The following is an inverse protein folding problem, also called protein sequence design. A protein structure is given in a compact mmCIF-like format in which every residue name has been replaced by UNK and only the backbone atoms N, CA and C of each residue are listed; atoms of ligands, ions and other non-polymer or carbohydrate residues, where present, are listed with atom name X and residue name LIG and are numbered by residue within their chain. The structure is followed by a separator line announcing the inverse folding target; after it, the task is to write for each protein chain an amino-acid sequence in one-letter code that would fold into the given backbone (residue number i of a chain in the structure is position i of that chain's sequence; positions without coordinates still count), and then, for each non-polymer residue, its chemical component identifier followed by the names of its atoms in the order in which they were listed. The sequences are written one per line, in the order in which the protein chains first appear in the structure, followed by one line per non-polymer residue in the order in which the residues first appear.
data_IF_300664578562
#
_entry.id   IF_300664578562
#
_cell.length_a   1.000
_cell.length_b   1.000
_cell.length_c   1.000
_cell.angle_alpha   90.00
_cell.angle_beta   90.00
_cell.angle_gamma   90.00
#
_symmetry.space_group_name_H-M   'P 1'
#
loop_
_entity.id
_entity.type
_entity.pdbx_description
1 polymer ?
#
# COMPACT_ATOMS: atom_id res chain seq x y z
N UNK A 1 13.74 2.59 22.10
CA UNK A 1 14.19 2.34 20.77
C UNK A 1 12.93 1.87 19.81
N UNK A 2 12.01 2.26 19.04
CA UNK A 2 11.49 2.12 18.61
C UNK A 2 11.84 1.61 17.30
N UNK A 3 12.35 0.93 16.93
CA UNK A 3 12.28 -0.28 16.04
C UNK A 3 11.23 -0.27 15.40
N UNK A 4 10.38 0.49 14.45
CA UNK A 4 9.17 -0.22 14.13
C UNK A 4 9.54 -0.57 12.78
N UNK A 5 9.46 -2.07 12.18
CA UNK A 5 9.94 -2.39 11.48
C UNK A 5 8.90 -2.15 10.14
N UNK A 6 9.06 -0.91 9.44
CA UNK A 6 8.09 -0.58 8.33
C UNK A 6 8.65 -1.01 7.20
N UNK A 7 7.69 -2.19 6.77
CA UNK A 7 7.10 -2.65 5.63
C UNK A 7 7.83 -1.73 4.36
N UNK A 8 9.26 -2.03 3.71
CA UNK A 8 9.66 -1.29 2.51
C UNK A 8 9.09 -1.51 1.27
N UNK A 9 8.72 -0.67 0.55
CA UNK A 9 7.89 -0.15 -0.19
C UNK A 9 8.58 -1.87 -1.41
N UNK A 10 9.46 -2.61 -0.97
CA UNK A 10 9.39 -3.81 -1.84
C UNK A 10 8.58 -4.90 -1.55
N UNK A 11 8.20 -5.07 0.16
CA UNK A 11 7.31 -6.10 0.58
C UNK A 11 5.88 -5.31 0.46
N UNK A 12 5.39 -4.12 0.38
CA UNK A 12 4.39 -3.86 -0.10
C UNK A 12 4.01 -4.35 -1.50
N UNK A 13 4.80 -4.23 -2.81
CA UNK A 13 5.00 -4.89 -4.10
C UNK A 13 4.57 -6.53 -3.87
N UNK A 14 5.02 -7.02 -3.41
CA UNK A 14 5.25 -8.18 -2.85
C UNK A 14 3.44 -8.49 -1.93
N UNK A 15 2.97 -7.90 -1.18
CA UNK A 15 1.62 -7.98 -0.53
C UNK A 15 0.45 -7.73 -1.51
N UNK A 16 1.05 -6.70 -2.35
CA UNK A 16 -0.11 -5.81 -3.28
C UNK A 16 0.70 -5.94 -4.89
N UNK A 17 0.81 -6.86 -5.42
CA UNK A 17 0.93 -6.88 -6.63
C UNK A 17 0.07 -6.13 -7.90
N UNK A 18 1.31 -5.90 -9.00
CA UNK A 18 0.21 -5.12 -10.24
C UNK A 18 -0.75 -5.68 -10.47
N UNK A 19 -1.74 -5.18 -10.53
CA UNK A 19 -2.93 -5.57 -11.15
C UNK A 19 -3.89 -6.16 -10.06
N UNK A 20 -3.65 -6.50 -8.54
CA UNK A 20 -4.38 -6.78 -7.46
C UNK A 20 -5.57 -5.90 -7.34
N UNK A 21 -6.42 -6.69 -7.47
CA UNK A 21 -8.00 -5.83 -6.70
C UNK A 21 -7.74 -4.79 -5.54
N UNK A 22 -8.35 -3.61 -6.29
CA UNK A 22 -8.02 -2.78 -4.29
C UNK A 22 -8.58 -3.80 -2.95
N UNK A 23 -9.62 -4.32 -3.42
CA UNK A 23 -10.14 -5.44 -1.85
C UNK A 23 -8.78 -6.08 -1.71
N UNK A 24 -8.18 -7.11 -2.71
CA UNK A 24 -7.18 -7.77 -2.37
C UNK A 24 -6.43 -6.89 -2.04
N UNK A 25 -5.44 -5.86 -2.26
CA UNK A 25 -4.73 -4.70 -1.28
C UNK A 25 -5.14 -4.46 0.10
N UNK A 26 -6.22 -4.36 0.10
CA UNK A 26 -6.95 -3.41 1.49
C UNK A 26 -6.95 -5.35 2.86
N UNK A 27 -7.34 -6.26 2.24
CA UNK A 27 -7.44 -6.93 2.75
C UNK A 27 -5.56 -7.47 3.01
N UNK A 28 -4.98 -7.16 2.24
CA UNK A 28 -3.42 -7.95 2.55
C UNK A 28 -2.74 -6.53 3.63
N UNK A 29 -2.59 -5.86 3.00
CA UNK A 29 -2.61 -4.70 4.41
C UNK A 29 -3.12 -4.76 5.44
N UNK A 30 -4.52 -4.99 5.47
CA UNK A 30 -4.97 -5.11 6.93
C UNK A 30 -4.34 -6.41 7.63
N UNK A 31 -4.45 -7.81 6.63
CA UNK A 31 -3.70 -9.08 7.58
C UNK A 31 -2.48 -8.32 7.89
N UNK A 32 -1.39 -7.46 7.29
CA UNK A 32 -0.08 -7.28 7.48
C UNK A 32 0.23 -6.04 8.45
N UNK A 33 -0.98 -5.62 9.22
CA UNK A 33 -1.40 -4.79 10.42
C UNK A 33 -0.49 -3.18 9.94
N UNK A 34 -0.43 -3.21 8.48
CA UNK A 34 -0.25 -1.71 7.88
C UNK A 34 -1.67 -0.74 8.03
N UNK A 35 -0.90 0.40 8.66
CA UNK A 35 -2.17 1.58 8.76
C UNK A 35 -2.01 2.60 7.05
N UNK A 36 -3.30 2.34 6.77
CA UNK A 36 -3.75 3.10 5.42
C UNK A 36 -4.87 3.71 5.24
N UNK A 37 -5.04 4.87 4.51
CA UNK A 37 -5.95 5.11 4.21
C UNK A 37 -6.77 5.07 2.98
N UNK A 38 -7.81 4.55 3.30
CA UNK A 38 -8.38 4.54 1.56
C UNK A 38 -9.20 5.62 1.01
N UNK A 39 -8.81 6.03 -0.36
CA UNK A 39 -9.15 7.27 -1.15
C UNK A 39 -10.35 6.58 -1.91
N UNK A 40 -10.56 5.98 -2.68
CA UNK A 40 -11.19 4.89 -3.52
C UNK A 40 -10.32 4.25 -4.44
N UNK A 41 -9.73 5.59 -5.29
CA UNK A 41 -8.75 5.20 -6.34
C UNK A 41 -7.43 5.08 -5.94
N UNK A 42 -7.06 5.69 -4.56
CA UNK A 42 -6.14 5.78 -3.94
C UNK A 42 -5.86 5.27 -2.83
N UNK A 43 -4.80 4.56 -2.42
CA UNK A 43 -4.67 4.37 -0.92
C UNK A 43 -3.18 4.69 -0.53
N UNK A 44 -3.40 5.44 0.55
CA UNK A 44 -2.13 6.23 1.23
C UNK A 44 -1.53 5.46 2.71
N UNK A 45 -0.11 4.83 2.65
CA UNK A 45 0.22 3.86 3.44
C UNK A 45 1.25 5.10 4.00
N UNK A 46 0.68 5.89 5.52
CA UNK A 46 2.05 7.04 5.63
C UNK A 46 2.59 7.39 6.51
N UNK A 47 3.00 5.82 6.90
CA UNK A 47 4.17 4.94 7.79
C UNK A 47 4.71 4.38 6.74
N UNK A 48 4.84 4.14 5.65
CA UNK A 48 5.66 3.40 4.58
C UNK A 48 6.19 4.47 3.44
N UNK A 49 5.53 5.93 3.83
CA UNK A 49 5.71 7.08 2.96
C UNK A 49 5.37 6.81 1.23
N UNK A 50 4.41 5.93 0.94
CA UNK A 50 3.79 5.72 -0.19
C UNK A 50 2.34 5.58 -0.55
N UNK A 51 2.11 5.95 -1.70
CA UNK A 51 0.63 5.99 -2.34
C UNK A 51 0.02 4.39 -3.26
N UNK A 52 -0.60 4.19 -3.30
CA UNK A 52 -1.21 2.84 -4.02
C UNK A 52 -2.53 3.50 -5.09
N UNK A 53 -1.83 3.40 -6.74
CA UNK A 53 -2.90 4.09 -7.78
C UNK A 53 -3.69 2.60 -7.76
N UNK A 54 -5.18 3.13 -8.22
CA UNK A 54 -6.03 1.92 -8.74
C UNK A 54 -6.59 2.88 -9.92
N UNK A 55 -6.53 1.61 -11.00
CA UNK A 55 -7.22 2.34 -12.47
C UNK A 55 -8.56 1.01 -12.47
N UNK A 56 -9.68 1.66 -13.12
CA UNK A 56 -10.78 0.70 -12.73
C UNK A 56 -10.67 -0.22 -11.99
N UNK A 57 -10.40 -0.34 -10.57
CA UNK A 57 -10.34 -1.20 -9.53
C UNK A 57 -8.68 -1.97 -9.10
N UNK A 58 -8.01 -1.95 -10.11
CA UNK A 58 -6.98 -2.74 -10.39
C UNK A 58 -5.48 -1.84 -10.03
N UNK A 59 -5.06 -2.17 -9.59
CA UNK A 59 -3.44 -1.45 -8.66
C UNK A 59 -2.46 -1.27 -10.39
N UNK A 60 -2.35 -0.13 -10.47
CA UNK A 60 -1.10 0.43 -11.77
C UNK A 60 -0.27 0.28 -11.05
N UNK A 61 0.03 0.94 -9.92
CA UNK A 61 1.89 1.80 -9.75
C UNK A 61 1.64 1.85 -8.18
N UNK A 62 2.69 1.73 -7.07
CA UNK A 62 3.04 2.18 -5.89
C UNK A 62 3.82 3.05 -6.07
N UNK A 63 4.04 4.05 -5.19
CA UNK A 63 5.04 5.48 -5.41
C UNK A 63 5.56 5.60 -4.17
N UNK A 64 6.77 5.99 -4.24
CA UNK A 64 7.11 6.43 -2.65
C UNK A 64 7.47 8.02 -2.73
N UNK A 65 6.74 8.91 -1.95
CA UNK A 65 6.83 10.28 -1.58
C UNK A 65 7.86 10.35 -0.56
N UNK A 66 8.93 11.23 -0.63
CA UNK A 66 9.71 12.31 -0.04
C UNK A 66 8.77 13.38 0.13
N UNK A 67 9.14 13.83 1.55
CA UNK A 67 8.69 14.76 2.28
C UNK A 67 9.92 15.67 2.74
#
# INVERSE_FOLDING_TARGET
MYHSAYATISQLKQLCPLHSSIATCLNQLRCANIQFLNLGSLIVCPQQRCALFFYQRHLMEIQAFTI
#
